data_IF_974957007859
#
_entry.id   IF_974957007859
#
_cell.length_a   1.000
_cell.length_b   1.000
_cell.length_c   1.000
_cell.angle_alpha   90.00
_cell.angle_beta   90.00
_cell.angle_gamma   90.00
#
_symmetry.space_group_name_H-M   'P 1'
#
loop_
_entity.id
_entity.type
_entity.pdbx_description
1 polymer ?
#
# COMPACT_ATOMS: atom_id res chain seq x y z
N UNK A 1 -19.00 11.14 16.58
CA UNK A 1 -18.70 12.40 15.57
C UNK A 1 -18.62 10.97 14.07
N UNK A 2 -19.50 11.34 13.07
CA UNK A 2 -19.64 10.78 12.13
C UNK A 2 -18.54 11.77 11.19
N UNK A 3 -17.30 11.44 10.54
CA UNK A 3 -16.44 12.05 9.86
C UNK A 3 -16.86 12.20 8.28
N UNK A 4 -17.99 12.12 7.81
CA UNK A 4 -18.58 12.18 6.58
C UNK A 4 -17.97 11.34 5.71
N UNK A 5 -17.19 10.26 5.92
CA UNK A 5 -16.83 9.64 4.88
C UNK A 5 -17.28 8.52 4.44
N UNK A 6 -17.17 8.13 3.29
CA UNK A 6 -17.83 6.96 2.96
C UNK A 6 -16.78 5.83 2.68
N UNK A 7 -17.40 4.94 3.64
CA UNK A 7 -16.78 3.73 3.83
C UNK A 7 -16.92 2.64 1.88
N UNK A 8 -15.94 2.42 1.92
CA UNK A 8 -15.29 1.47 0.49
C UNK A 8 -16.02 0.17 0.90
N UNK A 9 -16.60 -0.61 0.39
CA UNK A 9 -16.54 -1.92 0.72
C UNK A 9 -15.23 -2.62 0.39
N UNK A 10 -14.76 -3.72 1.07
CA UNK A 10 -13.36 -4.46 1.02
C UNK A 10 -13.92 -5.81 1.31
N UNK A 11 -13.68 -6.14 0.47
CA UNK A 11 -14.16 -8.25 0.13
C UNK A 11 -12.57 -8.41 1.43
N UNK A 12 -13.37 -9.86 2.02
CA UNK A 12 -12.51 -10.30 3.01
C UNK A 12 -11.15 -11.03 2.55
N UNK A 13 -9.81 -10.85 2.45
CA UNK A 13 -8.52 -11.31 1.97
C UNK A 13 -8.20 -11.09 1.05
N UNK A 14 -8.59 -9.91 0.06
CA UNK A 14 -8.10 -9.52 -1.05
C UNK A 14 -6.87 -7.81 -0.93
N UNK A 15 -6.09 -9.07 0.02
CA UNK A 15 -4.89 -7.62 0.08
C UNK A 15 -4.30 -7.30 -0.92
N UNK A 16 -4.37 -7.76 -2.59
CA UNK A 16 -4.09 -7.46 -3.21
C UNK A 16 -5.23 -5.86 -4.04
N UNK A 17 -6.21 -5.47 -3.22
CA UNK A 17 -6.94 -4.46 -3.55
C UNK A 17 -6.71 -3.31 -2.32
N UNK A 18 -6.16 -3.74 -1.00
CA UNK A 18 -5.76 -2.25 -0.59
C UNK A 18 -4.13 -1.79 -0.84
N UNK A 19 -4.56 -0.34 -1.57
CA UNK A 19 -3.20 0.75 -1.51
C UNK A 19 -2.21 0.62 -0.56
N UNK A 20 -2.68 0.20 0.09
CA UNK A 20 -1.28 -0.18 1.34
C UNK A 20 -0.28 -1.30 1.25
N UNK A 21 -0.87 -2.69 0.59
CA UNK A 21 -0.50 -3.69 0.71
C UNK A 21 -0.04 -3.66 -0.59
N UNK A 22 -0.76 -3.31 -1.85
CA UNK A 22 0.02 -3.60 -3.21
C UNK A 22 0.87 -3.04 -3.65
N UNK A 23 1.05 -1.23 -2.87
CA UNK A 23 1.70 -0.15 -3.42
C UNK A 23 2.71 0.28 -2.97
N UNK A 24 2.18 0.81 -1.17
CA UNK A 24 2.80 1.35 -0.03
C UNK A 24 4.12 0.74 0.57
N UNK A 25 3.64 -1.11 1.00
CA UNK A 25 4.17 -1.68 1.59
C UNK A 25 5.56 -2.69 0.89
N UNK A 26 5.20 -3.04 -0.53
CA UNK A 26 6.65 -3.23 -1.03
C UNK A 26 7.29 -2.21 -1.71
N UNK A 27 6.97 -0.95 -1.73
CA UNK A 27 8.26 0.20 -1.45
C UNK A 27 8.57 0.39 -0.20
N UNK A 28 7.94 0.28 0.71
CA UNK A 28 8.28 0.64 1.66
C UNK A 28 9.39 -0.86 2.13
N UNK A 29 8.98 -1.69 2.29
CA UNK A 29 10.07 -3.09 2.75
C UNK A 29 11.17 -2.85 2.08
N UNK A 30 11.39 -2.63 0.26
CA UNK A 30 12.59 -2.82 -0.09
C UNK A 30 13.29 -1.65 0.26
N UNK A 31 12.84 -0.46 0.84
CA UNK A 31 13.70 0.67 1.46
C UNK A 31 14.12 0.23 2.65
N UNK A 32 13.55 -0.33 3.89
CA UNK A 32 13.70 -0.84 5.13
C UNK A 32 14.85 -2.39 5.02
N UNK A 33 14.99 -2.65 3.82
CA UNK A 33 15.21 -4.02 3.51
C UNK A 33 17.03 -3.96 3.87
N UNK A 34 17.44 -5.01 4.57
CA UNK A 34 18.88 -5.07 4.98
C UNK A 34 19.56 -3.71 6.22
N UNK A 35 18.27 -2.94 6.43
CA UNK A 35 18.59 -1.74 7.71
C UNK A 35 18.48 -3.09 9.13
N UNK A 36 18.87 -2.22 9.84
CA UNK A 36 18.85 -2.32 11.16
C UNK A 36 18.83 -1.42 12.58
N UNK A 37 17.54 -1.41 13.15
CA UNK A 37 17.38 -0.81 14.10
C UNK A 37 17.26 -0.81 14.91
N UNK A 38 18.28 0.01 15.91
CA UNK A 38 18.46 0.02 17.25
C UNK A 38 17.67 0.59 18.42
N UNK A 39 16.88 2.03 17.97
CA UNK A 39 15.99 2.87 18.90
C UNK A 39 14.77 2.77 17.65
N UNK A 40 13.72 3.08 18.00
CA UNK A 40 12.39 3.53 17.84
C UNK A 40 12.65 4.84 16.93
N UNK A 41 13.14 5.90 17.37
CA UNK A 41 13.99 7.17 16.57
C UNK A 41 14.32 7.01 15.19
N UNK A 42 15.23 5.77 15.40
CA UNK A 42 16.10 5.94 13.81
C UNK A 42 14.97 4.93 13.02
N UNK A 43 14.13 4.03 13.40
CA UNK A 43 12.77 3.59 12.46
C UNK A 43 11.83 4.98 11.90
N UNK A 44 11.88 5.74 13.16
CA UNK A 44 10.70 7.05 12.76
C UNK A 44 11.58 8.12 11.78
N UNK A 45 12.78 7.59 12.09
CA UNK A 45 13.40 8.97 10.92
C UNK A 45 13.58 8.15 9.40
N UNK A 46 13.41 7.14 9.29
CA UNK A 46 13.88 5.84 8.36
C UNK A 46 12.86 5.88 7.24
N UNK A 47 11.23 6.28 8.20
CA UNK A 47 10.13 6.30 7.61
C UNK A 47 9.61 7.84 6.93
N UNK A 48 9.98 8.84 8.38
CA UNK A 48 9.69 10.17 7.39
C UNK A 48 10.40 10.33 6.04
N UNK A 49 11.71 10.11 6.13
CA UNK A 49 12.49 10.02 5.22
C UNK A 49 12.08 9.78 4.04
N UNK A 50 11.36 8.03 4.12
CA UNK A 50 11.03 7.36 2.63
C UNK A 50 9.71 8.42 2.01
N UNK A 51 8.90 8.33 3.41
CA UNK A 51 7.71 9.12 2.61
C UNK A 51 7.76 10.93 2.05
N UNK A 52 9.01 11.66 2.42
CA UNK A 52 9.15 13.09 2.19
C UNK A 52 10.06 12.86 1.04
N UNK A 53 10.77 11.70 0.39
CA UNK A 53 11.12 11.23 -0.66
C UNK A 53 10.26 10.78 -1.95
N UNK A 54 9.04 10.93 -1.68
CA UNK A 54 8.10 9.91 -2.78
C UNK A 54 7.37 11.28 -3.11
N UNK A 55 7.85 11.02 -4.97
CA UNK A 55 6.93 12.28 -5.53
C UNK A 55 5.38 11.95 -5.60
N UNK A 56 5.00 13.23 -5.86
CA UNK A 56 3.34 12.59 -6.44
C UNK A 56 2.91 11.65 -6.91
N UNK A 57 3.29 11.74 -8.47
CA UNK A 57 3.30 10.36 -9.66
C UNK A 57 3.77 8.93 -8.90
N UNK A 58 4.24 8.83 -7.51
CA UNK A 58 4.29 7.76 -6.66
C UNK A 58 3.08 7.35 -6.03
N UNK A 59 2.34 8.42 -5.76
CA UNK A 59 1.28 8.23 -4.93
C UNK A 59 -0.14 8.30 -5.91
N UNK A 60 -0.02 9.24 -6.80
CA UNK A 60 -1.54 8.88 -7.99
C UNK A 60 -0.96 7.83 -8.65
N UNK A 61 0.34 7.03 -9.04
CA UNK A 61 -0.02 6.10 -9.36
C UNK A 61 -0.59 4.12 -8.82
N UNK A 62 -0.38 4.39 -7.29
CA UNK A 62 -1.18 3.41 -7.05
C UNK A 62 -2.40 3.59 -6.88
N UNK A 63 -3.35 4.77 -6.66
CA UNK A 63 -4.71 5.11 -7.12
C UNK A 63 -4.83 5.03 -8.52
N UNK A 64 -4.17 5.18 -9.49
CA UNK A 64 -4.48 4.67 -11.13
C UNK A 64 -4.44 3.41 -11.51
N UNK A 65 -3.86 2.58 -10.81
CA UNK A 65 -3.22 1.24 -11.22
C UNK A 65 -4.50 0.58 -9.84
N UNK A 66 -4.94 1.41 -9.20
CA UNK A 66 -6.52 0.20 -8.71
C UNK A 66 -7.43 -0.21 -9.72
N UNK A 67 -8.08 0.14 -10.93
CA UNK A 67 -9.15 -0.32 -11.60
C UNK A 67 -8.80 -1.20 -12.61
N UNK A 68 -7.48 -1.42 -12.87
CA UNK A 68 -6.46 -2.22 -13.10
C UNK A 68 -6.69 -3.67 -12.27
N UNK A 69 -6.42 -3.17 -11.14
CA UNK A 69 -6.15 -4.29 -10.49
C UNK A 69 -7.76 -5.36 -9.77
N UNK A 70 -8.56 -4.43 -9.67
CA UNK A 70 -10.30 -4.78 -9.88
C UNK A 70 -10.32 -5.45 -10.66
N UNK A 71 -9.77 -4.91 -12.15
CA UNK A 71 -10.68 -5.94 -13.15
C UNK A 71 -9.73 -7.34 -13.05
N UNK A 72 -8.41 -7.51 -13.18
CA UNK A 72 -7.92 -8.38 -13.12
C UNK A 72 -8.19 -9.47 -11.56
N UNK A 73 -8.53 -8.84 -10.68
CA UNK A 73 -9.35 -9.82 -9.65
C UNK A 73 -10.68 -10.53 -10.05
N UNK A 74 -10.99 -9.59 -10.92
CA UNK A 74 -12.80 -10.11 -11.33
C UNK A 74 -12.74 -11.28 -12.37
N UNK A 75 -11.80 -10.91 -13.27
CA UNK A 75 -11.11 -11.98 -14.07
C UNK A 75 -10.79 -13.01 -13.85
N UNK A 76 -10.12 -12.95 -12.85
CA UNK A 76 -9.33 -14.61 -11.76
C UNK A 76 -10.04 -15.44 -11.35
N UNK A 77 -11.74 -15.00 -11.59
CA UNK A 77 -12.64 -16.00 -10.79
C UNK A 77 -12.31 -15.94 -9.05
N UNK A 78 -11.69 -16.01 -8.16
CA UNK A 78 -11.36 -16.25 -6.80
C UNK A 78 -10.48 -17.28 -6.72
N UNK A 79 -10.01 -17.06 -7.51
CA UNK A 79 -8.67 -18.42 -7.57
C UNK A 79 -7.38 -17.53 -6.78
N UNK A 80 -7.29 -17.49 -5.52
CA UNK A 80 -6.62 -17.36 -4.49
C UNK A 80 -5.06 -17.31 -5.09
N UNK A 81 -4.43 -16.21 -5.20
CA UNK A 81 -2.85 -16.25 -5.68
C UNK A 81 -2.00 -16.56 -4.72
N UNK A 82 -2.05 -18.10 -4.47
CA UNK A 82 -0.69 -18.61 -3.64
C UNK A 82 0.55 -17.89 -4.11
#
# INVERSE_FOLDING_TARGET
MKFGCTISPHPPYFSNLAYSDYHLFPHLQRHLLGQKFQIRDNIEKALENFFKKRSPAFWSRGTRDLPKRWQKTSDAFGACLK
#
